data_IF_163442147827
#
_entry.id   IF_163442147827
#
_cell.length_a   1.000
_cell.length_b   1.000
_cell.length_c   1.000
_cell.angle_alpha   90.00
_cell.angle_beta   90.00
_cell.angle_gamma   90.00
#
_symmetry.space_group_name_H-M   'P 1'
#
loop_
_entity.id
_entity.type
_entity.pdbx_description
1 polymer ?
#
# COMPACT_ATOMS: atom_id res chain seq x y z
N UNK A 1 4.82 -1.29 -20.99
CA UNK A 1 5.32 -2.13 -21.34
C UNK A 1 6.03 -2.48 -21.98
N UNK A 2 4.52 -2.27 -21.88
CA UNK A 2 4.81 -2.56 -23.47
C UNK A 2 4.91 -3.31 -23.45
N UNK A 3 4.48 -2.39 -22.10
CA UNK A 3 4.41 -2.94 -22.48
C UNK A 3 5.38 -3.29 -22.99
N UNK A 4 3.80 -3.82 -22.78
CA UNK A 4 3.82 -4.09 -23.41
C UNK A 4 4.42 -4.35 -23.20
N UNK A 5 3.64 -3.91 -23.36
CA UNK A 5 3.16 -4.68 -23.49
C UNK A 5 3.79 -5.31 -24.04
N UNK A 6 3.04 -5.11 -23.85
CA UNK A 6 2.70 -4.95 -24.52
C UNK A 6 2.95 -5.73 -24.47
N UNK A 7 2.17 -5.64 -24.52
CA UNK A 7 1.44 -5.55 -25.35
C UNK A 7 1.22 -5.87 -25.36
N UNK A 8 1.11 -5.63 -25.27
CA UNK A 8 0.58 -6.08 -25.92
C UNK A 8 0.27 -6.14 -26.35
N UNK A 9 -0.26 -5.97 -26.14
CA UNK A 9 -0.55 -6.05 -26.60
C UNK A 9 -0.75 -6.29 -26.98
N UNK A 10 -1.36 -6.03 -26.35
CA UNK A 10 -1.63 -5.96 -27.25
C UNK A 10 -2.27 -6.06 -27.13
N UNK A 11 -2.19 -5.82 -27.03
CA UNK A 11 -2.94 -6.20 -27.87
C UNK A 11 -3.52 -6.37 -27.97
N UNK A 12 -3.70 -6.13 -27.90
CA UNK A 12 -4.08 -6.30 -28.16
C UNK A 12 -5.01 -6.66 -28.41
N UNK A 13 -5.52 -6.31 -28.91
CA UNK A 13 -6.08 -6.44 -28.83
C UNK A 13 -6.74 -6.96 -28.96
N UNK A 14 -7.10 -6.69 -29.21
CA UNK A 14 -7.48 -6.56 -29.52
C UNK A 14 -8.23 -6.69 -29.68
N UNK A 15 -8.54 -6.63 -29.72
CA UNK A 15 -9.02 -6.32 -29.87
C UNK A 15 -9.98 -6.42 -30.13
N UNK A 16 -10.39 -6.30 -30.37
CA UNK A 16 -10.88 -6.57 -30.34
C UNK A 16 -11.40 -6.56 -30.54
N UNK A 17 -12.11 -6.35 -30.95
CA UNK A 17 -12.51 -6.27 -30.65
C UNK A 17 -13.49 -6.08 -30.34
N UNK A 18 -13.60 -6.43 -30.10
CA UNK A 18 -14.56 -6.10 -29.75
C UNK A 18 -14.91 -5.26 -29.57
N UNK A 19 -14.90 -5.45 -29.52
CA UNK A 19 -14.94 -4.51 -29.14
C UNK A 19 -15.98 -4.62 -29.01
N UNK A 20 -16.52 -4.27 -29.36
CA UNK A 20 -17.09 -3.73 -29.06
C UNK A 20 -17.56 -3.92 -28.50
N UNK A 21 -17.93 -4.28 -28.27
CA UNK A 21 -18.60 -3.15 -28.24
C UNK A 21 -18.71 -3.54 -27.00
N UNK A 22 -18.27 -3.51 -26.71
CA UNK A 22 -18.60 -3.30 -25.87
C UNK A 22 -18.33 -2.51 -25.34
N UNK A 23 -18.71 -1.74 -25.38
CA UNK A 23 -19.09 -0.72 -25.21
C UNK A 23 -19.97 -0.46 -25.17
N UNK A 24 -20.34 -1.14 -25.07
CA UNK A 24 -21.37 -1.23 -24.84
C UNK A 24 -22.06 0.07 -23.98
N UNK A 25 -22.70 -0.33 -23.15
CA UNK A 25 -23.21 0.19 -22.02
C UNK A 25 -21.98 0.56 -21.03
N UNK A 26 -21.85 1.55 -20.57
CA UNK A 26 -20.69 1.60 -19.75
C UNK A 26 -21.18 0.91 -18.38
N UNK A 27 -20.47 -0.23 -18.06
CA UNK A 27 -20.21 -0.51 -16.97
C UNK A 27 -20.33 0.16 -15.88
N UNK A 28 -20.28 0.44 -15.04
CA UNK A 28 -19.91 1.37 -13.66
C UNK A 28 -19.02 0.68 -13.44
N UNK A 29 -18.11 1.89 -13.50
CA UNK A 29 -16.32 1.04 -13.53
C UNK A 29 -16.60 1.58 -12.14
N UNK A 30 -16.48 0.45 -11.04
CA UNK A 30 -16.11 0.93 -9.51
C UNK A 30 -14.51 0.92 -9.43
N UNK A 31 -14.48 2.01 -8.77
CA UNK A 31 -12.87 1.83 -8.26
C UNK A 31 -12.45 1.28 -6.99
N UNK A 32 -11.33 0.28 -7.17
CA UNK A 32 -11.00 -0.36 -5.97
C UNK A 32 -10.97 0.47 -4.77
N UNK A 33 -11.38 -0.25 -3.46
CA UNK A 33 -11.62 0.46 -2.43
C UNK A 33 -10.13 0.93 -2.24
N UNK A 34 -9.25 1.70 -1.43
CA UNK A 34 -8.19 2.05 -1.31
C UNK A 34 -8.24 1.50 0.22
N UNK A 35 -6.77 1.17 0.81
CA UNK A 35 -6.71 1.29 1.98
C UNK A 35 -5.22 1.37 2.89
N UNK A 36 -5.28 1.94 3.65
CA UNK A 36 -4.18 3.05 4.59
C UNK A 36 -3.44 1.56 5.00
N UNK A 37 -2.12 1.66 5.12
CA UNK A 37 -1.34 0.78 6.31
C UNK A 37 -0.95 1.93 6.75
N UNK A 38 -1.42 1.73 8.47
CA UNK A 38 -1.03 2.31 9.81
C UNK A 38 -0.22 1.50 10.69
N UNK A 39 1.34 2.02 10.80
CA UNK A 39 1.94 1.54 12.13
C UNK A 39 1.51 2.10 13.64
N UNK A 40 1.49 1.34 14.23
CA UNK A 40 1.17 1.93 15.92
C UNK A 40 2.15 1.50 16.59
N UNK A 41 1.73 2.76 17.62
CA UNK A 41 3.07 2.85 18.52
C UNK A 41 3.33 1.89 19.81
N UNK A 42 4.49 1.05 20.33
CA UNK A 42 4.72 0.79 21.06
C UNK A 42 5.45 1.21 21.86
N UNK A 43 5.94 0.76 23.33
CA UNK A 43 7.10 0.88 23.92
C UNK A 43 8.39 0.73 23.89
N UNK A 44 8.34 -0.38 23.28
CA UNK A 44 9.74 -1.50 23.13
C UNK A 44 10.47 -1.07 21.84
N UNK A 45 10.08 -1.16 20.86
CA UNK A 45 10.33 -0.70 19.21
C UNK A 45 11.47 0.62 19.03
N UNK A 46 12.51 0.51 18.74
CA UNK A 46 13.65 1.17 18.63
C UNK A 46 13.09 1.94 17.54
N UNK A 47 13.16 3.96 17.92
CA UNK A 47 12.46 4.46 16.53
C UNK A 47 13.92 3.68 15.21
N UNK A 48 14.76 3.47 15.56
CA UNK A 48 15.23 3.42 14.06
C UNK A 48 15.03 2.03 13.48
N UNK A 49 14.39 1.01 14.39
CA UNK A 49 13.89 0.16 13.66
C UNK A 49 12.79 0.67 13.25
N UNK A 50 11.90 1.68 13.13
CA UNK A 50 10.93 1.45 12.73
C UNK A 50 11.13 2.79 11.40
N UNK A 51 12.08 3.61 11.68
CA UNK A 51 12.33 3.94 10.00
C UNK A 51 12.95 3.55 9.15
N UNK A 52 13.90 2.23 9.53
CA UNK A 52 14.14 0.96 8.82
C UNK A 52 12.58 0.30 7.95
N UNK A 53 11.86 0.08 9.08
CA UNK A 53 10.85 -0.73 8.06
C UNK A 53 10.20 0.13 6.99
N UNK A 54 10.24 1.64 7.55
CA UNK A 54 9.40 2.21 6.60
C UNK A 54 10.27 2.71 4.99
N UNK A 55 11.60 2.99 5.21
CA UNK A 55 12.01 2.82 3.91
C UNK A 55 12.29 1.93 3.15
N UNK A 56 12.63 0.54 3.69
CA UNK A 56 12.21 -0.89 3.15
C UNK A 56 11.02 -1.53 2.70
N UNK A 57 9.97 -1.40 3.56
CA UNK A 57 8.63 -1.76 3.08
C UNK A 57 8.10 -1.22 2.20
N UNK A 58 8.19 -0.01 2.85
CA UNK A 58 7.19 1.49 1.73
C UNK A 58 8.02 2.52 0.88
N UNK A 59 9.39 1.69 0.85
CA UNK A 59 10.33 2.97 -0.39
C UNK A 59 10.43 3.98 0.00
N UNK A 60 10.12 4.79 0.96
CA UNK A 60 10.11 6.13 1.44
C UNK A 60 11.25 6.38 1.48
N UNK A 61 11.98 7.64 1.45
CA UNK A 61 13.28 8.26 1.94
C UNK A 61 13.18 8.74 3.32
N UNK A 62 14.65 8.61 3.78
CA UNK A 62 14.66 8.70 5.44
C UNK A 62 14.12 9.95 5.93
N UNK A 63 13.86 10.86 5.17
CA UNK A 63 13.19 12.22 6.42
C UNK A 63 11.51 12.11 5.71
N UNK A 64 10.96 11.47 4.90
CA UNK A 64 9.98 10.75 5.23
C UNK A 64 9.36 9.96 6.00
N UNK A 65 10.05 9.62 6.04
CA UNK A 65 10.42 7.69 7.23
C UNK A 65 10.25 8.42 8.43
N UNK A 66 11.33 9.58 8.88
CA UNK A 66 11.47 9.58 9.65
C UNK A 66 10.09 10.71 10.40
N UNK A 67 9.59 11.30 9.53
CA UNK A 67 8.62 12.27 9.81
C UNK A 67 7.59 11.07 10.14
N UNK A 68 6.98 10.10 9.33
CA UNK A 68 6.30 8.90 10.09
C UNK A 68 6.17 8.37 11.06
N UNK A 69 7.67 7.99 11.50
CA UNK A 69 8.62 7.81 12.69
C UNK A 69 7.63 8.58 13.80
N UNK A 70 8.00 9.33 13.83
CA UNK A 70 8.13 10.72 14.48
C UNK A 70 6.10 10.99 14.83
N UNK A 71 5.73 10.41 13.83
CA UNK A 71 4.02 10.57 14.21
C UNK A 71 3.42 9.51 14.94
N UNK A 72 4.19 8.38 14.72
CA UNK A 72 3.70 7.09 15.51
C UNK A 72 4.18 7.37 16.70
N UNK A 73 5.34 8.08 16.98
CA UNK A 73 5.26 7.99 18.46
C UNK A 73 4.56 9.19 19.58
N UNK A 74 4.86 10.01 18.92
CA UNK A 74 3.71 10.94 18.97
C UNK A 74 2.27 11.23 18.89
N UNK A 75 1.89 10.53 18.16
CA UNK A 75 0.49 10.55 17.97
C UNK A 75 -0.08 9.20 18.00
N UNK A 76 0.58 8.13 18.43
CA UNK A 76 0.40 6.68 18.95
C UNK A 76 -0.22 6.11 17.32
N UNK A 77 0.23 6.84 15.95
CA UNK A 77 0.01 5.70 14.83
C UNK A 77 0.40 6.89 13.78
N UNK A 78 0.80 6.28 12.81
CA UNK A 78 1.09 6.93 11.33
C UNK A 78 0.56 6.35 10.54
N UNK A 79 0.34 7.02 9.02
CA UNK A 79 0.06 6.53 8.16
C UNK A 79 1.25 6.27 6.96
N UNK A 80 1.61 4.92 6.69
CA UNK A 80 3.11 4.66 5.86
C UNK A 80 2.48 4.67 4.02
N UNK A 81 1.46 4.33 3.91
CA UNK A 81 0.60 4.33 2.55
C UNK A 81 -0.36 4.38 2.35
N UNK A 82 -0.79 4.73 0.82
CA UNK A 82 -2.35 4.27 0.71
C UNK A 82 -2.23 3.14 -0.48
N UNK A 83 -2.76 2.33 -0.26
CA UNK A 83 -2.99 1.20 -1.16
C UNK A 83 -4.48 0.03 -1.46
N UNK A 84 -4.18 -0.91 -3.19
CA UNK A 84 -5.47 -1.33 -3.05
C UNK A 84 -5.57 -2.28 -1.80
N UNK A 85 -6.46 -3.06 -1.81
CA UNK A 85 -6.37 -4.11 -0.21
C UNK A 85 -5.43 -4.72 -0.12
N UNK A 86 -5.37 -5.72 -1.40
CA UNK A 86 -4.49 -7.13 -1.69
C UNK A 86 -3.18 -6.01 -1.13
N UNK A 87 -2.75 -5.36 -2.08
CA UNK A 87 -1.26 -4.71 -1.97
C UNK A 87 -1.32 -4.34 -0.17
N UNK A 88 -1.77 -3.38 0.23
CA UNK A 88 -1.90 -3.00 1.47
C UNK A 88 -1.75 -4.20 2.92
N UNK A 89 -2.74 -5.34 2.41
CA UNK A 89 -2.89 -6.41 3.38
C UNK A 89 -1.71 -7.25 3.25
N UNK A 90 -0.68 -7.20 2.43
CA UNK A 90 0.19 -7.65 1.67
C UNK A 90 1.85 -7.49 2.67
N UNK A 91 1.60 -5.96 2.20
CA UNK A 91 2.27 -4.87 3.25
C UNK A 91 2.77 -4.74 4.83
N UNK A 92 1.32 -5.01 5.19
CA UNK A 92 1.36 -5.39 6.30
C UNK A 92 1.40 -6.54 7.10
N UNK A 93 1.12 -7.75 6.26
CA UNK A 93 1.61 -9.08 6.46
C UNK A 93 3.44 -8.81 6.85
N UNK A 94 4.33 -8.13 5.70
CA UNK A 94 5.20 -8.54 5.47
C UNK A 94 6.29 -7.49 6.88
N UNK A 95 5.47 -6.47 7.17
CA UNK A 95 5.53 -5.35 7.80
C UNK A 95 5.42 -6.47 9.94
N UNK A 96 5.00 -6.78 10.01
CA UNK A 96 4.44 -7.71 10.96
C UNK A 96 5.34 -8.83 11.22
N UNK A 97 6.01 -9.73 10.44
CA UNK A 97 6.74 -10.68 10.36
C UNK A 97 8.24 -10.48 10.31
N UNK A 98 8.50 -9.73 9.77
CA UNK A 98 9.79 -8.69 9.92
C UNK A 98 9.76 -8.52 11.28
N UNK A 99 8.68 -7.74 11.72
CA UNK A 99 8.60 -7.03 13.10
C UNK A 99 9.00 -8.31 14.10
N UNK A 100 8.65 -9.33 14.47
CA UNK A 100 8.35 -10.54 14.95
C UNK A 100 9.41 -11.35 14.85
N UNK A 101 10.26 -11.24 13.90
CA UNK A 101 11.65 -12.04 13.57
C UNK A 101 12.39 -11.36 14.12
N UNK A 102 12.81 -10.04 14.17
CA UNK A 102 13.53 -9.35 14.92
C UNK A 102 12.66 -8.74 16.40
N UNK A 103 12.03 -9.49 17.12
CA UNK A 103 11.74 -9.43 18.22
C UNK A 103 11.59 -8.19 18.88
N UNK A 104 11.27 -7.24 17.77
CA UNK A 104 9.97 -5.92 17.80
C UNK A 104 8.43 -6.15 18.04
N UNK A 105 7.44 -5.89 18.93
CA UNK A 105 6.17 -5.24 19.36
C UNK A 105 6.08 -4.67 17.78
N UNK A 106 6.35 -4.29 17.14
CA UNK A 106 6.02 -3.21 16.56
C UNK A 106 4.82 -3.60 15.36
N UNK A 107 3.62 -3.56 15.13
CA UNK A 107 2.30 -3.71 14.33
C UNK A 107 2.02 -3.01 13.53
N UNK A 108 1.56 -2.92 12.44
CA UNK A 108 0.61 -2.83 11.90
C UNK A 108 -0.67 -2.76 11.27
N UNK A 109 -1.71 -2.50 11.07
CA UNK A 109 -3.01 -2.93 10.54
C UNK A 109 -3.49 -1.51 9.31
N UNK A 110 -4.50 -2.23 8.40
CA UNK A 110 -5.15 -1.32 7.16
C UNK A 110 -6.34 -1.11 7.55
N UNK A 111 -6.39 -0.33 7.23
CA UNK A 111 -8.18 0.55 7.22
C UNK A 111 -8.59 0.79 6.23
N UNK A 112 -9.87 0.95 5.53
CA UNK A 112 -10.45 1.34 4.41
C UNK A 112 -10.31 3.06 4.49
N UNK A 113 -10.10 3.56 3.41
CA UNK A 113 -10.35 4.70 3.15
C UNK A 113 -11.50 5.44 2.61
N UNK A 114 -12.11 6.84 3.19
CA UNK A 114 -13.28 6.84 3.04
C UNK A 114 -13.37 7.83 2.12
N UNK A 115 -14.56 7.35 0.91
CA UNK A 115 -14.26 8.01 0.01
C UNK A 115 -15.74 8.91 0.03
N UNK A 116 -15.58 10.15 -0.71
CA UNK A 116 -16.89 11.45 -0.39
C UNK A 116 -17.34 10.90 -1.86
N UNK A 117 -18.64 10.50 -1.45
CA UNK A 117 -19.35 10.68 -2.81
C UNK A 117 -19.44 12.01 -3.47
#
# INVERSE_FOLDING_TARGET
>A
MYKRQASNSEDNDFEEGSSLATKTADPIVKKPSLYRVILLNDNYTPMEFVVHVLQNFFGLDKEKATQIMLAVHTKGRGVCGIFTREVAETKSMQVNNFSQQNEHPLMSEIEPVEEDD
#
